data_IF_991923021484
#
_entry.id   IF_991923021484
#
_cell.length_a   1.000
_cell.length_b   1.000
_cell.length_c   1.000
_cell.angle_alpha   90.00
_cell.angle_beta   90.00
_cell.angle_gamma   90.00
#
_symmetry.space_group_name_H-M   'P 1'
#
loop_
_entity.id
_entity.type
_entity.pdbx_description
1 polymer ?
#
# COMPACT_ATOMS: atom_id res chain seq x y z
N UNK A 1 0.91 2.12 -36.56
CA UNK A 1 0.20 1.45 -36.52
C UNK A 1 0.14 -0.04 -36.81
N UNK A 2 -0.31 -0.49 -35.67
CA UNK A 2 -0.73 -2.24 -35.33
C UNK A 2 -1.69 -2.61 -35.80
N UNK A 3 -2.15 -3.75 -36.87
CA UNK A 3 -2.93 -4.11 -37.62
C UNK A 3 -3.59 -5.54 -36.59
N UNK A 4 -3.99 -5.03 -34.90
CA UNK A 4 -4.24 -5.93 -34.33
C UNK A 4 -5.33 -7.16 -34.97
N UNK A 5 -6.15 -7.09 -35.67
CA UNK A 5 -7.61 -7.83 -36.53
C UNK A 5 -6.72 -7.85 -36.96
N UNK A 6 -6.16 -8.25 -38.23
CA UNK A 6 -5.21 -8.91 -39.22
C UNK A 6 -4.81 -9.99 -38.86
N UNK A 7 -3.75 -9.56 -37.30
CA UNK A 7 -2.96 -10.55 -36.54
C UNK A 7 -3.96 -11.71 -35.89
N UNK A 8 -5.02 -11.36 -35.13
CA UNK A 8 -6.10 -11.84 -34.82
C UNK A 8 -7.12 -13.00 -35.57
N UNK A 9 -7.01 -12.40 -36.73
CA UNK A 9 -7.79 -13.15 -37.88
C UNK A 9 -6.82 -14.07 -38.22
N UNK A 10 -5.54 -14.20 -38.57
CA UNK A 10 -4.62 -15.04 -39.02
C UNK A 10 -4.72 -16.21 -38.09
N UNK A 11 -4.41 -15.62 -36.30
CA UNK A 11 -4.28 -16.44 -35.12
C UNK A 11 -5.85 -17.79 -35.36
N UNK A 12 -6.39 -16.86 -35.29
CA UNK A 12 -7.87 -17.51 -35.71
C UNK A 12 -8.15 -18.77 -36.45
N UNK A 13 -7.35 -18.39 -37.71
CA UNK A 13 -7.24 -19.40 -38.50
C UNK A 13 -6.68 -20.53 -38.05
N UNK A 14 -5.16 -20.56 -37.45
CA UNK A 14 -3.93 -21.70 -36.82
C UNK A 14 -4.60 -22.16 -35.79
N UNK A 15 -5.65 -21.64 -35.23
CA UNK A 15 -6.61 -21.90 -33.85
C UNK A 15 -7.80 -21.89 -33.51
N UNK A 16 -8.53 -22.28 -33.71
CA UNK A 16 -10.20 -21.98 -33.41
C UNK A 16 -10.06 -21.69 -31.54
N UNK A 17 -10.86 -20.20 -31.45
CA UNK A 17 -10.66 -20.27 -29.98
C UNK A 17 -9.80 -19.23 -29.31
N UNK A 18 -8.57 -18.37 -30.29
CA UNK A 18 -7.76 -17.10 -30.41
C UNK A 18 -8.27 -15.62 -29.89
N UNK A 19 -8.54 -15.03 -28.77
CA UNK A 19 -9.00 -14.19 -28.30
C UNK A 19 -10.64 -14.57 -28.46
N UNK A 20 -11.32 -14.59 -27.64
CA UNK A 20 -12.23 -15.23 -27.79
C UNK A 20 -13.60 -14.33 -27.10
N UNK A 21 -12.99 -13.46 -25.91
CA UNK A 21 -13.58 -12.09 -25.18
C UNK A 21 -13.29 -10.90 -25.42
N UNK A 22 -14.47 -10.09 -25.71
CA UNK A 22 -14.85 -8.92 -26.39
C UNK A 22 -13.29 -7.91 -25.28
N UNK A 23 -12.97 -8.25 -24.01
CA UNK A 23 -12.49 -7.76 -23.20
C UNK A 23 -10.57 -8.30 -23.72
N UNK A 24 -10.51 -9.84 -23.56
CA UNK A 24 -9.38 -9.97 -24.51
C UNK A 24 -8.72 -9.19 -25.52
N UNK A 25 -9.88 -8.91 -26.10
CA UNK A 25 -9.61 -7.94 -27.73
C UNK A 25 -8.84 -6.61 -27.07
N UNK A 26 -9.82 -5.96 -25.91
CA UNK A 26 -9.62 -4.57 -25.64
C UNK A 26 -8.43 -4.23 -24.93
N UNK A 27 -7.65 -6.10 -23.94
CA UNK A 27 -7.13 -5.55 -23.17
C UNK A 27 -5.38 -5.71 -24.26
N UNK A 28 -5.35 -6.65 -25.24
CA UNK A 28 -4.64 -6.23 -26.28
C UNK A 28 -4.44 -4.80 -26.97
N UNK A 29 -5.22 -4.21 -26.86
CA UNK A 29 -5.01 -2.70 -27.46
C UNK A 29 -4.16 -1.43 -26.23
N UNK A 30 -4.67 -2.15 -25.40
CA UNK A 30 -3.98 -1.47 -23.60
C UNK A 30 -2.99 -1.55 -23.66
N UNK A 31 -2.58 -2.92 -23.74
CA UNK A 31 -0.94 -3.28 -23.93
C UNK A 31 0.13 -2.87 -24.85
N UNK A 32 -0.78 -2.54 -26.13
CA UNK A 32 0.06 -2.36 -27.21
C UNK A 32 -0.31 -0.36 -26.85
N UNK A 33 -0.97 0.14 -26.32
CA UNK A 33 -0.40 1.46 -26.33
C UNK A 33 -0.01 2.30 -24.85
N UNK A 34 -0.36 0.95 -23.76
CA UNK A 34 0.91 1.47 -23.07
C UNK A 34 2.06 0.83 -23.22
N UNK A 35 2.60 0.22 -23.91
CA UNK A 35 4.13 -0.15 -24.63
C UNK A 35 4.75 0.55 -25.63
N UNK A 36 3.58 1.31 -25.87
CA UNK A 36 3.72 2.16 -27.26
C UNK A 36 4.17 4.10 -26.28
N UNK A 37 3.60 4.19 -25.27
CA UNK A 37 3.80 5.17 -24.51
C UNK A 37 4.85 5.30 -23.43
N UNK A 38 4.65 4.18 -22.69
CA UNK A 38 6.17 3.58 -21.76
C UNK A 38 7.50 3.62 -22.48
N UNK A 39 7.76 3.00 -23.42
CA UNK A 39 8.86 2.45 -23.97
C UNK A 39 9.67 1.71 -23.58
N UNK A 40 10.97 1.34 -23.73
CA UNK A 40 11.89 0.66 -22.75
C UNK A 40 12.07 1.62 -21.92
N UNK A 41 11.90 1.40 -20.21
CA UNK A 41 11.97 1.76 -19.28
C UNK A 41 12.97 0.73 -18.36
N UNK A 42 13.74 -0.30 -18.51
CA UNK A 42 14.55 -0.79 -17.48
C UNK A 42 16.14 -0.56 -18.68
N UNK A 43 16.84 -0.78 -17.56
CA UNK A 43 18.30 -0.54 -17.77
C UNK A 43 19.39 -1.31 -16.92
N UNK A 44 20.80 -1.71 -17.23
CA UNK A 44 21.31 -2.66 -16.35
C UNK A 44 22.09 -1.49 -15.43
N UNK A 45 22.25 -2.06 -14.57
CA UNK A 45 23.05 -1.28 -13.11
C UNK A 45 24.01 -0.28 -13.74
N UNK A 46 24.53 -0.99 -14.96
CA UNK A 46 26.16 -0.34 -14.85
C UNK A 46 25.80 1.25 -15.47
N UNK A 47 24.72 1.52 -16.02
CA UNK A 47 24.04 2.40 -16.85
C UNK A 47 23.64 3.48 -16.34
N UNK A 48 22.86 3.25 -14.73
CA UNK A 48 22.36 3.97 -14.00
C UNK A 48 22.85 5.30 -13.49
N UNK A 49 24.09 5.82 -13.25
CA UNK A 49 24.60 7.22 -13.73
C UNK A 49 24.54 7.62 -14.59
N UNK A 50 24.49 7.34 -15.83
CA UNK A 50 24.03 7.97 -17.28
C UNK A 50 22.53 8.25 -16.96
N UNK A 51 22.16 7.69 -17.14
CA UNK A 51 20.62 7.34 -17.03
C UNK A 51 20.51 8.36 -15.80
N UNK A 52 20.76 8.54 -15.00
CA UNK A 52 20.32 9.60 -14.12
C UNK A 52 20.77 10.98 -14.11
N UNK A 53 22.09 11.39 -14.95
CA UNK A 53 22.12 12.33 -15.12
C UNK A 53 21.04 12.84 -16.52
N UNK A 54 21.01 12.06 -17.41
CA UNK A 54 20.14 12.13 -18.52
C UNK A 54 18.84 12.63 -18.29
N UNK A 55 18.23 11.67 -17.48
CA UNK A 55 17.03 12.02 -16.83
C UNK A 55 17.04 13.55 -16.11
N UNK A 56 17.96 13.92 -15.45
CA UNK A 56 18.05 15.01 -14.76
C UNK A 56 17.78 16.21 -15.14
N UNK A 57 18.81 16.03 -16.95
CA UNK A 57 18.68 16.99 -18.03
C UNK A 57 17.73 18.05 -18.11
N UNK A 58 17.41 19.68 -18.48
CA UNK A 58 15.80 20.02 -18.53
C UNK A 58 16.17 20.33 -19.79
N UNK A 59 15.08 19.70 -20.39
CA UNK A 59 14.79 19.93 -21.95
C UNK A 59 14.72 21.49 -22.37
N UNK A 60 15.11 21.79 -23.47
CA UNK A 60 15.46 23.41 -23.60
C UNK A 60 14.21 23.87 -24.17
N UNK A 61 12.76 23.43 -24.74
CA UNK A 61 11.73 23.19 -24.85
C UNK A 61 11.14 23.71 -23.92
N UNK A 62 10.85 22.61 -22.92
CA UNK A 62 10.10 22.53 -22.00
C UNK A 62 10.19 23.15 -20.68
N UNK A 63 11.86 23.30 -20.37
CA UNK A 63 12.39 23.93 -19.19
C UNK A 63 12.17 22.76 -18.20
N UNK A 64 11.47 21.48 -18.36
CA UNK A 64 11.42 20.47 -17.19
C UNK A 64 12.16 19.06 -17.30
N UNK A 65 12.78 18.84 -16.37
CA UNK A 65 13.57 17.19 -16.84
C UNK A 65 12.32 16.35 -16.72
N UNK A 66 12.92 15.14 -17.05
CA UNK A 66 11.86 13.92 -16.99
C UNK A 66 11.22 13.44 -15.71
N UNK A 67 12.29 13.71 -14.50
CA UNK A 67 11.38 13.28 -13.09
C UNK A 67 10.39 14.51 -12.69
N UNK A 68 10.31 15.86 -13.58
CA UNK A 68 8.88 16.75 -13.08
C UNK A 68 8.03 16.29 -13.91
N UNK A 69 8.30 15.87 -15.01
CA UNK A 69 7.21 15.11 -16.28
C UNK A 69 6.55 14.42 -15.40
N UNK A 70 7.28 13.10 -15.52
CA UNK A 70 6.85 12.05 -14.71
C UNK A 70 6.06 12.46 -13.04
N UNK A 71 6.22 13.04 -12.48
CA UNK A 71 5.52 13.66 -11.53
C UNK A 71 4.50 14.19 -11.56
N UNK A 72 4.28 15.03 -12.51
CA UNK A 72 3.20 15.98 -12.72
C UNK A 72 2.27 14.81 -13.75
N UNK A 73 2.61 13.68 -14.78
CA UNK A 73 1.85 12.70 -14.89
C UNK A 73 0.89 11.90 -13.71
N UNK A 74 1.83 11.82 -13.08
CA UNK A 74 1.30 10.53 -11.58
C UNK A 74 0.49 11.88 -11.01
N UNK A 75 1.39 13.15 -10.55
CA UNK A 75 0.13 13.98 -9.83
C UNK A 75 -1.41 14.64 -10.59
N UNK A 76 -1.65 14.53 -11.89
CA UNK A 76 -2.40 14.69 -12.90
C UNK A 76 -3.56 13.56 -12.70
N UNK A 77 -2.94 12.22 -12.53
CA UNK A 77 -3.32 10.96 -12.14
C UNK A 77 -3.74 10.79 -10.81
N UNK A 78 -4.19 11.78 -10.11
CA UNK A 78 -4.77 12.16 -8.57
C UNK A 78 -6.30 11.58 -8.24
N UNK A 79 -6.90 11.41 -9.68
CA UNK A 79 -8.21 10.55 -9.56
C UNK A 79 -7.33 8.94 -8.83
N UNK A 80 -7.50 8.43 -7.42
CA UNK A 80 -7.47 7.48 -7.23
C UNK A 80 -7.99 6.34 -8.52
N UNK A 81 -7.04 5.79 -8.91
CA UNK A 81 -7.79 4.93 -10.23
C UNK A 81 -8.49 4.28 -8.81
N UNK A 82 -9.71 4.47 -9.13
CA UNK A 82 -10.68 3.51 -8.39
C UNK A 82 -10.15 2.42 -7.98
N UNK A 83 -9.81 2.55 -6.43
CA UNK A 83 -8.51 1.03 -6.34
C UNK A 83 -9.47 -0.17 -6.80
N UNK A 84 -9.47 -1.39 -7.91
CA UNK A 84 -10.41 -2.27 -7.67
C UNK A 84 -10.14 -2.56 -7.18
N UNK A 85 -11.33 -2.98 -6.44
CA UNK A 85 -12.26 -3.37 -5.23
C UNK A 85 -11.05 -5.01 -5.19
N UNK A 86 -10.94 -5.94 -6.42
CA UNK A 86 -9.80 -6.45 -5.57
C UNK A 86 -8.62 -6.52 -5.21
N UNK A 87 -8.27 -5.44 -5.01
CA UNK A 87 -6.38 -5.39 -4.30
C UNK A 87 -6.68 -4.29 -2.55
N UNK A 88 -8.61 -4.58 -2.26
CA UNK A 88 -8.55 -3.81 -0.58
C UNK A 88 -8.50 -4.75 0.16
N UNK A 89 -7.60 -4.41 1.18
CA UNK A 89 -7.72 -4.77 2.15
C UNK A 89 -9.44 -5.13 3.29
N UNK A 90 -9.67 -5.96 3.52
CA UNK A 90 -11.05 -6.00 4.02
C UNK A 90 -10.65 -6.74 5.56
N UNK A 91 -11.37 -6.13 6.33
CA UNK A 91 -11.25 -6.14 8.05
C UNK A 91 -12.26 -7.29 8.20
N UNK A 92 -12.38 -8.01 9.38
CA UNK A 92 -13.26 -9.68 9.73
C UNK A 92 -13.23 -9.02 11.29
N UNK A 93 -12.49 -8.14 12.08
CA UNK A 93 -12.15 -7.76 13.39
C UNK A 93 -12.92 -6.61 13.47
N UNK A 94 -14.31 -6.55 14.01
CA UNK A 94 -14.92 -5.22 13.88
C UNK A 94 -14.63 -5.01 14.85
N UNK A 95 -14.83 -3.30 14.92
CA UNK A 95 -14.33 -2.70 16.28
C UNK A 95 -15.40 -2.57 17.28
N UNK A 96 -16.91 -2.20 16.57
CA UNK A 96 -18.14 -2.05 16.91
C UNK A 96 -19.45 -3.11 15.69
N UNK A 97 -20.69 -3.00 16.06
CA UNK A 97 -21.69 -3.21 15.75
C UNK A 97 -22.07 -2.54 14.29
N UNK A 98 -22.15 -1.17 14.22
CA UNK A 98 -21.46 -0.15 13.15
C UNK A 98 -20.57 -0.24 12.54
N UNK A 99 -19.60 -0.59 12.94
CA UNK A 99 -18.02 -0.58 11.96
C UNK A 99 -18.27 -1.23 10.82
N UNK A 100 -17.91 -0.92 9.83
CA UNK A 100 -17.49 -1.37 8.49
C UNK A 100 -16.17 -2.02 8.38
N UNK A 101 -16.61 -3.18 7.32
CA UNK A 101 -14.87 -3.86 6.57
C UNK A 101 -14.18 -2.97 6.18
N UNK A 102 -14.57 -1.99 5.76
CA UNK A 102 -13.87 -0.54 4.94
C UNK A 102 -12.95 -0.03 5.89
N UNK A 103 -11.24 -0.15 5.63
CA UNK A 103 -9.98 0.72 5.27
C UNK A 103 -9.46 1.38 4.41
N UNK A 104 -8.93 2.55 4.55
CA UNK A 104 -8.56 3.12 3.13
C UNK A 104 -7.10 2.59 2.97
N UNK A 105 -6.68 1.62 2.33
CA UNK A 105 -5.65 1.11 1.92
C UNK A 105 -5.53 0.35 0.61
N UNK A 106 -4.28 -0.18 0.16
CA UNK A 106 -4.30 -1.34 -0.80
C UNK A 106 -3.13 -2.15 -0.98
N UNK A 107 -3.44 -3.40 -1.50
CA UNK A 107 -2.39 -4.06 -1.55
C UNK A 107 -1.51 -4.10 -2.98
N UNK A 108 -0.71 -4.41 -2.31
CA UNK A 108 0.80 -3.84 -3.50
C UNK A 108 1.70 -5.35 -3.53
N UNK A 109 1.89 -5.70 -4.52
CA UNK A 109 2.97 -6.33 -4.68
C UNK A 109 4.10 -6.27 -4.63
N UNK A 110 4.89 -7.16 -4.07
CA UNK A 110 6.41 -7.23 -3.29
C UNK A 110 6.99 -7.22 -4.94
N UNK A 111 8.37 -7.96 -4.70
CA UNK A 111 8.97 -8.24 -6.17
C UNK A 111 8.87 -9.32 -5.95
N UNK A 112 8.79 -10.84 -5.32
CA UNK A 112 8.71 -11.86 -5.38
C UNK A 112 6.77 -12.52 -5.02
N UNK A 113 6.15 -11.93 -4.44
CA UNK A 113 5.05 -12.02 -3.78
C UNK A 113 3.82 -10.96 -4.39
N UNK A 114 2.64 -12.00 -4.97
CA UNK A 114 1.48 -10.73 -4.57
C UNK A 114 1.18 -10.74 -3.39
N UNK A 115 0.49 -9.23 -3.31
CA UNK A 115 0.28 -8.41 -2.00
C UNK A 115 0.27 -8.82 -0.72
N UNK A 116 1.86 -8.17 -1.21
CA UNK A 116 3.18 -9.00 -0.31
C UNK A 116 3.13 -7.41 0.91
N UNK A 117 2.61 -6.26 0.22
CA UNK A 117 2.63 -5.29 1.40
C UNK A 117 1.34 -4.52 1.55
N UNK A 118 0.93 -3.73 2.29
CA UNK A 118 -0.39 -3.57 2.31
C UNK A 118 0.10 -1.56 2.66
N UNK A 119 -0.26 -0.87 1.36
CA UNK A 119 0.02 0.87 1.68
C UNK A 119 -1.15 1.46 2.07
N UNK A 120 -1.46 2.23 2.94
CA UNK A 120 -2.36 2.94 3.83
C UNK A 120 -1.80 4.96 4.29
N UNK A 121 -3.26 5.25 4.44
CA UNK A 121 -3.03 6.27 5.10
C UNK A 121 -2.32 6.89 6.54
N UNK A 122 -2.44 8.00 6.91
CA UNK A 122 -2.28 7.51 8.18
C UNK A 122 -3.58 7.74 9.11
N UNK A 123 -3.51 7.11 10.28
CA UNK A 123 -5.36 6.62 10.54
C UNK A 123 -5.68 8.15 11.27
N UNK A 124 -6.93 8.22 10.78
CA UNK A 124 -7.67 9.44 11.56
C UNK A 124 -8.23 9.15 12.85
N UNK A 125 -8.64 10.32 13.65
CA UNK A 125 -9.15 9.72 15.14
C UNK A 125 -10.17 8.68 15.12
N UNK A 126 -11.06 8.93 14.52
CA UNK A 126 -12.09 7.34 14.16
C UNK A 126 -11.80 6.42 13.78
N UNK A 127 -10.67 6.07 12.85
CA UNK A 127 -10.16 4.75 12.43
C UNK A 127 -8.83 4.29 12.97
N UNK A 128 -8.25 5.01 13.67
CA UNK A 128 -7.10 4.22 14.50
C UNK A 128 -7.58 2.89 14.98
N UNK A 129 -8.83 2.70 15.58
CA UNK A 129 -8.84 1.44 16.06
C UNK A 129 -9.12 0.23 14.67
N UNK A 130 -9.76 0.89 13.59
CA UNK A 130 -9.45 -0.25 12.53
C UNK A 130 -8.59 -0.19 11.83
N UNK A 131 -7.05 0.86 11.93
CA UNK A 131 -5.68 0.12 11.83
C UNK A 131 -4.83 -1.01 12.64
N UNK A 132 -5.81 -1.05 13.57
CA UNK A 132 -5.30 -2.22 14.40
C UNK A 132 -5.60 -3.56 13.89
N UNK A 133 -7.46 -3.13 13.51
CA UNK A 133 -7.88 -4.78 13.11
C UNK A 133 -7.13 -5.05 12.00
N UNK A 134 -6.73 -4.21 11.18
CA UNK A 134 -5.63 -4.39 9.91
C UNK A 134 -4.80 -5.07 9.92
N UNK A 135 -3.72 -4.64 10.90
CA UNK A 135 -2.65 -5.02 11.28
C UNK A 135 -3.12 -6.33 11.85
N UNK A 136 -3.64 -6.70 12.86
CA UNK A 136 -3.89 -8.22 13.32
C UNK A 136 -4.78 -9.21 12.19
N UNK A 137 -5.57 -8.88 11.47
CA UNK A 137 -6.28 -9.63 10.40
C UNK A 137 -5.44 -10.03 9.21
N UNK A 138 -4.46 -8.96 9.03
CA UNK A 138 -3.70 -9.30 8.04
C UNK A 138 -2.13 -10.05 8.52
N UNK A 139 -2.04 -10.17 9.73
CA UNK A 139 -1.04 -10.97 10.39
C UNK A 139 0.55 -9.77 10.02
N UNK A 140 0.07 -8.49 10.36
CA UNK A 140 1.27 -7.83 9.58
C UNK A 140 2.42 -7.73 10.81
N UNK A 141 3.62 -8.52 10.64
CA UNK A 141 4.64 -8.44 11.19
C UNK A 141 5.06 -7.38 11.56
N UNK A 142 5.58 -6.28 10.21
CA UNK A 142 6.25 -5.18 10.44
C UNK A 142 5.31 -3.93 10.23
N UNK A 143 5.48 -2.92 10.88
CA UNK A 143 4.81 -1.73 9.76
C UNK A 143 5.95 -1.02 10.04
N UNK A 144 5.59 0.02 8.63
CA UNK A 144 6.59 1.30 8.71
C UNK A 144 6.10 2.40 8.35
N UNK A 145 6.51 3.38 9.11
CA UNK A 145 5.90 4.31 9.38
C UNK A 145 6.45 5.44 8.60
N UNK A 146 6.49 6.42 7.54
CA UNK A 146 7.27 7.12 6.76
C UNK A 146 7.27 8.76 6.96
N UNK A 147 5.93 8.83 7.88
CA UNK A 147 5.45 10.65 8.13
C UNK A 147 6.63 11.00 10.06
N UNK A 148 6.69 11.87 9.85
CA UNK A 148 6.80 12.23 11.50
C UNK A 148 5.93 13.32 11.89
N UNK A 149 4.52 13.33 11.58
CA UNK A 149 3.86 14.71 11.97
C UNK A 149 3.85 15.05 13.42
N UNK A 150 3.62 15.92 13.87
CA UNK A 150 3.20 16.74 15.12
C UNK A 150 1.83 15.77 15.69
N UNK A 151 1.97 15.62 16.80
CA UNK A 151 0.43 15.11 17.55
C UNK A 151 -0.33 16.12 16.90
N UNK A 152 -1.38 15.84 16.44
CA UNK A 152 -2.40 17.10 15.96
C UNK A 152 -4.03 16.04 15.75
N UNK A 153 -4.76 16.55 15.50
CA UNK A 153 -6.41 16.24 15.50
C UNK A 153 -6.29 15.50 14.46
N UNK A 154 -5.73 16.04 12.92
CA UNK A 154 -5.49 15.05 11.72
C UNK A 154 -4.34 14.32 11.67
N UNK A 155 -3.29 14.17 12.42
CA UNK A 155 -2.08 12.86 12.69
C UNK A 155 -2.30 12.57 14.55
N UNK A 156 -2.99 11.90 14.67
CA UNK A 156 -3.39 11.49 16.27
C UNK A 156 -1.97 10.05 16.24
N UNK A 157 -0.98 10.31 17.24
CA UNK A 157 -0.72 9.34 17.51
C UNK A 157 -1.52 7.77 17.67
N UNK A 158 -1.28 6.74 17.04
CA UNK A 158 -1.69 5.11 16.79
C UNK A 158 -1.21 4.45 17.30
N UNK A 159 -0.14 4.41 18.10
CA UNK A 159 0.36 3.45 18.77
C UNK A 159 0.74 4.45 19.93
N UNK A 160 1.08 3.16 21.18
CA UNK A 160 1.77 3.35 22.62
C UNK A 160 2.67 4.60 22.70
N UNK A 161 2.60 5.50 23.60
CA UNK A 161 3.91 6.06 23.40
C UNK A 161 4.88 4.95 24.54
N UNK A 162 6.37 5.52 24.47
CA UNK A 162 7.29 5.38 25.58
C UNK A 162 7.07 5.25 26.89
N UNK A 163 6.12 6.30 27.19
CA UNK A 163 5.78 6.72 29.05
C UNK A 163 4.58 5.47 29.17
N UNK A 164 3.84 4.88 28.17
CA UNK A 164 2.67 4.22 27.99
C UNK A 164 2.99 2.63 27.51
N UNK A 165 3.18 1.76 28.78
CA UNK A 165 3.66 0.51 28.41
C UNK A 165 2.60 -0.15 28.03
N UNK A 166 1.07 0.37 28.19
CA UNK A 166 -0.09 -0.61 27.41
C UNK A 166 -1.22 0.89 27.34
N UNK A 167 -1.43 0.69 25.77
CA UNK A 167 -2.49 1.12 25.43
C UNK A 167 -4.20 0.62 24.57
N UNK A 168 -5.25 0.73 25.31
CA UNK A 168 -6.68 0.43 24.66
C UNK A 168 -6.66 0.96 22.92
N UNK A 169 -6.74 0.70 22.45
CA UNK A 169 -7.49 0.86 20.87
C UNK A 169 -9.08 -0.08 20.36
N UNK A 170 -9.58 0.81 20.69
CA UNK A 170 -11.14 0.43 20.52
C UNK A 170 -11.91 -0.41 21.60
N UNK A 171 -12.62 -0.91 21.48
CA UNK A 171 -13.05 -1.64 22.73
C UNK A 171 -12.16 -3.55 22.23
N UNK A 172 -11.73 -3.59 21.16
CA UNK A 172 -10.84 -4.84 20.95
C UNK A 172 -9.79 -4.61 21.44
N UNK A 173 -8.81 -4.59 21.00
CA UNK A 173 -7.34 -4.53 21.17
C UNK A 173 -7.07 -3.59 22.58
N UNK A 174 -5.76 -4.26 22.87
CA UNK A 174 -5.09 -3.69 23.38
C UNK A 174 -3.37 -4.19 23.17
N UNK A 175 -2.60 -3.01 23.10
CA UNK A 175 -1.85 -2.83 22.48
C UNK A 175 -0.62 -2.50 23.61
N UNK A 176 0.60 -3.51 23.99
CA UNK A 176 1.57 -3.41 25.04
C UNK A 176 2.70 -3.36 24.28
N UNK A 177 3.65 -2.23 24.41
CA UNK A 177 5.18 -2.35 24.64
C UNK A 177 6.04 -2.93 25.22
N UNK A 178 6.70 -3.84 24.53
CA UNK A 178 7.62 -5.22 24.90
C UNK A 178 8.81 -4.36 24.85
N UNK A 179 9.62 -3.24 24.04
CA UNK A 179 10.77 -3.05 23.59
C UNK A 179 10.84 -2.00 22.40
N UNK A 180 11.97 -1.23 22.98
CA UNK A 180 12.03 -0.07 21.81
C UNK A 180 13.56 0.02 21.09
N UNK A 181 14.09 0.49 20.09
CA UNK A 181 15.65 0.79 20.12
C UNK A 181 15.18 2.13 19.01
N UNK A 182 16.01 3.09 19.48
CA UNK A 182 16.58 4.73 18.68
C UNK A 182 17.41 4.50 18.35
N UNK A 183 17.80 4.34 16.81
CA UNK A 183 18.70 4.69 15.80
C UNK A 183 19.04 6.25 15.17
N UNK A 184 19.90 6.67 15.13
CA UNK A 184 20.08 8.09 14.38
C UNK A 184 18.78 9.05 13.33
N UNK A 185 18.33 7.61 12.29
CA UNK A 185 17.57 8.04 11.70
C UNK A 185 16.35 7.26 11.49
N UNK A 186 16.33 6.46 12.43
CA UNK A 186 15.03 5.30 12.65
C UNK A 186 14.76 4.67 13.82
N UNK A 187 13.65 5.06 14.02
CA UNK A 187 13.16 4.44 15.52
C UNK A 187 12.05 3.35 15.45
N UNK A 188 12.14 2.68 16.47
CA UNK A 188 11.97 0.81 16.16
C UNK A 188 10.82 0.17 17.76
N UNK A 189 9.54 -0.34 17.45
CA UNK A 189 9.55 -0.71 18.80
C UNK A 189 8.92 -1.95 18.64
N UNK A 190 8.38 -2.82 19.48
CA UNK A 190 8.33 -4.23 19.31
C UNK A 190 6.65 -3.70 20.43
N UNK A 191 5.93 -4.06 19.93
CA UNK A 191 4.12 -4.15 20.44
C UNK A 191 3.74 -5.44 20.06
N UNK A 192 2.92 -6.14 21.58
CA UNK A 192 2.55 -7.21 21.38
C UNK A 192 1.00 -6.71 21.63
N UNK A 193 -0.10 -7.31 20.86
CA UNK A 193 -1.24 -7.24 20.48
C UNK A 193 -2.33 -7.95 21.17
N UNK A 194 -2.87 -7.71 22.28
CA UNK A 194 -4.00 -8.68 22.38
C UNK A 194 -5.37 -8.41 21.97
N UNK A 195 -6.07 -9.45 21.51
CA UNK A 195 -7.39 -9.19 20.99
C UNK A 195 -8.46 -9.40 21.72
N UNK A 196 -8.90 -8.56 22.72
CA UNK A 196 -10.16 -9.57 23.63
C UNK A 196 -11.28 -9.88 22.03
N UNK A 197 -11.55 -11.16 22.82
CA UNK A 197 -13.13 -11.20 22.05
C UNK A 197 -14.24 -10.63 22.43
N UNK A 198 -14.76 -10.08 22.07
CA UNK A 198 -15.87 -8.95 21.92
C UNK A 198 -17.40 -9.64 21.52
N UNK A 199 -17.45 -10.49 20.26
CA UNK A 199 -18.67 -11.06 19.24
C UNK A 199 -19.03 -12.06 19.86
N UNK A 200 -20.37 -12.23 19.79
CA UNK A 200 -21.21 -13.43 20.44
C UNK A 200 -20.36 -14.78 19.56
N UNK A 201 -20.37 -14.80 18.01
CA UNK A 201 -20.37 -15.79 17.67
C UNK A 201 -19.14 -15.97 17.87
N UNK A 202 -17.56 -15.45 17.96
CA UNK A 202 -16.30 -15.77 18.67
C UNK A 202 -16.39 -16.29 20.14
N UNK A 203 -17.30 -16.11 20.88
CA UNK A 203 -17.25 -16.23 21.94
C UNK A 203 -17.88 -17.86 22.18
N UNK A 204 -18.92 -17.96 21.26
CA UNK A 204 -19.79 -19.38 21.05
C UNK A 204 -18.71 -20.19 20.65
N UNK A 205 -17.60 -19.78 19.53
CA UNK A 205 -17.29 -20.49 19.02
C UNK A 205 -16.07 -21.40 19.90
N UNK A 206 -15.46 -20.79 20.88
CA UNK A 206 -14.64 -20.68 22.03
C UNK A 206 -13.13 -20.70 21.70
N UNK A 207 -13.17 -19.68 20.42
CA UNK A 207 -11.78 -19.09 19.67
C UNK A 207 -11.36 -17.93 20.36
N UNK A 208 -10.31 -17.86 21.32
CA UNK A 208 -9.44 -16.68 21.97
C UNK A 208 -8.81 -16.08 21.19
N UNK A 209 -8.50 -14.77 21.30
CA UNK A 209 -8.07 -13.84 20.78
C UNK A 209 -6.24 -14.16 20.66
N UNK A 210 -5.68 -14.99 19.58
CA UNK A 210 -3.87 -15.13 19.57
C UNK A 210 -3.19 -14.14 20.18
N UNK A 211 -2.45 -13.75 20.99
CA UNK A 211 -1.87 -12.52 21.22
C UNK A 211 -1.14 -13.03 20.04
N UNK A 212 -0.74 -11.34 19.06
CA UNK A 212 0.13 -11.03 18.51
C UNK A 212 1.47 -10.14 18.46
N UNK A 213 2.51 -10.25 17.88
CA UNK A 213 3.63 -9.44 18.18
C UNK A 213 3.82 -8.52 16.52
N UNK A 214 3.94 -7.17 16.81
CA UNK A 214 4.27 -6.61 15.64
C UNK A 214 5.35 -5.51 15.74
N UNK A 215 6.61 -5.49 14.91
CA UNK A 215 7.51 -4.49 15.26
C UNK A 215 7.08 -2.84 14.01
N UNK A 216 6.93 -1.89 14.56
CA UNK A 216 6.86 -0.82 14.26
C UNK A 216 8.41 -0.03 13.70
N UNK A 217 8.94 0.25 12.49
CA UNK A 217 9.75 1.09 12.04
C UNK A 217 9.25 2.70 12.01
N UNK A 218 9.68 3.44 12.36
CA UNK A 218 9.20 5.42 12.10
C UNK A 218 10.69 5.76 11.27
N UNK A 219 10.91 6.21 9.89
CA UNK A 219 11.90 6.53 9.27
C UNK A 219 11.63 8.31 10.06
N UNK A 220 12.61 8.97 10.35
CA UNK A 220 12.57 10.26 10.75
C UNK A 220 13.78 10.98 10.02
N UNK A 221 14.55 10.19 9.10
CA UNK A 221 15.39 11.10 8.20
C UNK A 221 14.63 11.66 7.46
N UNK A 222 13.30 11.86 6.71
CA UNK A 222 13.02 12.64 5.69
C UNK A 222 12.43 13.94 6.00
N UNK A 223 13.18 15.00 4.45
CA UNK A 223 13.57 16.19 5.20
C UNK A 223 11.70 16.91 4.92
N UNK A 224 11.46 17.62 6.09
CA UNK A 224 10.64 18.34 6.52
C UNK A 224 9.94 19.90 5.50
N UNK A 225 10.03 19.13 4.26
CA UNK A 225 9.41 20.49 3.19
C UNK A 225 10.02 20.44 1.70
N UNK A 226 9.10 20.40 0.59
CA UNK A 226 9.83 21.19 -0.51
C UNK A 226 8.32 21.69 -1.31
#
# INVERSE_FOLDING_TARGET
MYDVFGYTKKMRQARKGMIESVDQYKFVYECLEEAHISGKTWFPVSELSQQMKYKSMKTPITRQNEYQREYQVSALSRKPTLLSDNHRPYLTTFQSNDSTDYVNGVFVDGYTRSRENIVTEWPMPHTVADCWSLIYDHDCNSVVVLANPEDSSNYPSFWPTEKEKRRKFGPVFTVELISFNHYPNIKTWIFRINKKVVSLTELMSGVKGVPKTTQFFQITCWPLGH
#
